data_IF_327180396301
#
_entry.id   IF_327180396301
#
_cell.length_a   1.000
_cell.length_b   1.000
_cell.length_c   1.000
_cell.angle_alpha   90.00
_cell.angle_beta   90.00
_cell.angle_gamma   90.00
#
_symmetry.space_group_name_H-M   'P 1'
#
loop_
_entity.id
_entity.type
_entity.pdbx_description
1 polymer ?
#
# COMPACT_ATOMS: atom_id res chain seq x y z
N UNK A 1 19.67 42.39 -2.21
CA UNK A 1 20.28 41.21 -2.49
C UNK A 1 20.62 40.18 -1.43
N UNK A 2 19.22 39.33 -1.21
CA UNK A 2 19.41 37.91 -0.44
C UNK A 2 18.92 36.98 -1.24
N UNK A 3 20.22 36.10 -1.26
CA UNK A 3 19.91 34.74 -2.44
C UNK A 3 19.28 33.66 -1.35
N UNK A 4 18.38 33.16 -2.24
CA UNK A 4 17.18 32.15 -1.79
C UNK A 4 18.42 30.42 -1.43
N UNK A 5 18.58 29.78 -0.69
CA UNK A 5 19.51 28.85 -0.85
C UNK A 5 18.05 27.79 0.18
N UNK A 6 17.37 27.80 0.16
CA UNK A 6 16.44 26.91 0.47
C UNK A 6 15.28 25.94 -0.30
N UNK A 7 15.74 26.09 -1.37
CA UNK A 7 15.04 24.94 -2.19
C UNK A 7 15.77 23.55 -2.92
N UNK A 8 16.64 23.30 -2.48
CA UNK A 8 17.13 22.77 -3.34
C UNK A 8 17.88 20.69 -2.88
N UNK A 9 17.40 20.37 -1.69
CA UNK A 9 17.76 18.91 -0.51
C UNK A 9 16.59 18.31 -0.70
N UNK A 10 15.20 18.26 -0.78
CA UNK A 10 14.32 16.70 -0.77
C UNK A 10 14.16 15.87 -2.66
N UNK A 11 14.56 16.75 -3.40
CA UNK A 11 14.54 15.91 -4.88
C UNK A 11 15.30 14.89 -5.17
N UNK A 12 16.09 14.36 -4.30
CA UNK A 12 16.56 12.86 -4.21
C UNK A 12 16.52 12.19 -3.08
N UNK A 13 15.77 11.91 -2.64
CA UNK A 13 15.25 10.78 -1.13
C UNK A 13 15.42 9.47 -1.77
N UNK A 14 16.56 9.14 -1.71
CA UNK A 14 17.31 7.08 -1.49
C UNK A 14 17.08 6.30 -0.46
N UNK A 15 16.75 5.42 -0.52
CA UNK A 15 17.14 3.86 0.23
C UNK A 15 18.36 3.56 -0.59
N UNK A 16 19.20 2.85 0.00
CA UNK A 16 20.58 1.87 0.07
C UNK A 16 20.35 0.74 0.63
N UNK A 17 20.08 -0.16 -0.63
CA UNK A 17 20.54 -1.40 -0.58
C UNK A 17 21.32 -2.49 -0.91
N UNK A 18 21.95 -3.48 0.07
CA UNK A 18 22.76 -4.63 -0.90
C UNK A 18 22.75 -6.01 -0.48
N UNK A 19 23.24 -6.64 -1.84
CA UNK A 19 22.92 -7.65 -1.95
C UNK A 19 24.48 -8.44 -1.25
N UNK A 20 23.91 -9.37 -0.46
CA UNK A 20 24.53 -10.31 0.95
C UNK A 20 25.04 -11.22 -0.07
N UNK A 21 24.70 -11.43 -1.32
CA UNK A 21 25.28 -12.62 -2.04
C UNK A 21 26.16 -12.15 -3.31
N UNK A 22 26.53 -11.28 -2.93
CA UNK A 22 27.70 -10.37 -3.97
C UNK A 22 28.69 -11.23 -4.32
N UNK A 23 28.93 -12.05 -5.29
CA UNK A 23 30.13 -12.50 -5.83
C UNK A 23 31.20 -11.86 -5.91
N UNK A 24 32.53 -12.07 -5.82
CA UNK A 24 33.60 -11.70 -6.80
C UNK A 24 33.79 -12.64 -8.31
N UNK A 25 33.24 -11.48 -9.05
CA UNK A 25 33.08 -11.92 -10.25
C UNK A 25 34.77 -11.80 -10.82
N UNK A 26 35.64 -12.65 -11.11
CA UNK A 26 36.55 -12.71 -12.36
C UNK A 26 35.61 -12.22 -13.85
N UNK A 27 37.04 -11.72 -14.12
CA UNK A 27 36.30 -10.73 -15.46
C UNK A 27 35.87 -11.58 -16.70
N UNK A 28 35.76 -12.37 -16.33
CA UNK A 28 35.16 -13.71 -17.88
C UNK A 28 34.13 -14.18 -16.97
N UNK A 29 33.01 -13.33 -16.63
CA UNK A 29 31.99 -13.91 -16.71
C UNK A 29 30.98 -14.35 -18.04
N UNK A 30 30.39 -15.09 -18.47
CA UNK A 30 29.07 -14.95 -19.16
C UNK A 30 28.20 -14.10 -19.40
N UNK A 31 28.41 -13.22 -20.24
CA UNK A 31 27.51 -12.35 -20.78
C UNK A 31 25.95 -12.58 -21.45
N UNK A 32 24.92 -12.62 -21.07
CA UNK A 32 23.49 -12.65 -21.30
C UNK A 32 22.56 -11.42 -21.38
N UNK A 33 21.65 -11.25 -22.29
CA UNK A 33 20.63 -10.28 -22.25
C UNK A 33 19.12 -10.02 -21.45
N UNK A 34 19.14 -9.98 -20.12
CA UNK A 34 17.56 -9.66 -19.96
C UNK A 34 16.66 -8.87 -21.14
N UNK A 35 15.30 -8.99 -21.47
CA UNK A 35 14.69 -8.63 -21.80
C UNK A 35 13.23 -7.76 -21.28
N UNK A 36 12.59 -7.07 -21.30
CA UNK A 36 11.40 -6.33 -20.79
C UNK A 36 10.56 -5.93 -21.47
N UNK A 37 9.92 -6.02 -22.16
CA UNK A 37 9.34 -5.21 -22.82
C UNK A 37 10.34 -4.79 -24.70
N UNK A 38 10.86 -3.79 -25.00
CA UNK A 38 11.38 -3.50 -26.02
C UNK A 38 13.14 -3.00 -25.39
N UNK A 39 13.32 -3.06 -23.95
CA UNK A 39 14.61 -3.00 -23.26
C UNK A 39 15.24 -4.14 -23.39
N UNK A 40 16.30 -3.75 -23.19
CA UNK A 40 17.36 -5.20 -23.04
C UNK A 40 18.63 -4.63 -22.34
N UNK A 41 18.86 -5.45 -21.26
CA UNK A 41 19.87 -5.39 -20.45
C UNK A 41 20.86 -6.50 -20.89
N UNK A 42 22.35 -5.79 -20.51
CA UNK A 42 23.18 -6.53 -20.15
C UNK A 42 23.63 -7.11 -19.35
N UNK A 43 23.53 -8.57 -18.58
CA UNK A 43 23.77 -8.86 -16.90
C UNK A 43 24.77 -9.61 -16.75
N UNK A 44 25.41 -9.54 -15.97
CA UNK A 44 26.04 -11.05 -15.60
C UNK A 44 25.40 -12.12 -14.75
N UNK A 45 25.51 -13.37 -15.57
CA UNK A 45 24.70 -14.71 -15.30
C UNK A 45 24.97 -14.91 -13.83
N UNK A 46 26.34 -14.86 -13.65
CA UNK A 46 26.56 -15.72 -12.60
C UNK A 46 26.00 -14.59 -11.14
N UNK A 47 25.90 -13.63 -11.57
CA UNK A 47 25.08 -12.19 -10.19
C UNK A 47 23.88 -12.92 -9.97
N UNK A 48 23.53 -12.55 -11.31
CA UNK A 48 21.71 -12.68 -11.78
C UNK A 48 21.18 -14.07 -10.74
N UNK A 49 22.13 -15.09 -11.33
CA UNK A 49 21.76 -16.74 -11.00
C UNK A 49 21.92 -16.28 -9.41
N UNK A 50 22.80 -16.45 -8.53
CA UNK A 50 22.89 -15.44 -6.65
C UNK A 50 21.74 -15.07 -6.84
N UNK A 51 20.95 -13.91 -7.18
CA UNK A 51 20.27 -13.12 -6.40
C UNK A 51 19.01 -13.28 -6.61
N UNK A 52 18.56 -14.13 -8.05
CA UNK A 52 17.59 -14.20 -7.87
C UNK A 52 17.26 -16.23 -7.92
N UNK A 53 16.63 -16.92 -7.62
CA UNK A 53 15.70 -17.83 -7.89
C UNK A 53 15.38 -18.09 -9.01
N UNK A 54 14.21 -17.62 -9.35
CA UNK A 54 13.45 -17.52 -10.69
C UNK A 54 14.52 -17.63 -11.92
N UNK A 55 15.91 -17.06 -12.10
CA UNK A 55 16.64 -16.91 -12.61
C UNK A 55 17.76 -18.45 -12.81
N UNK A 56 17.77 -18.25 -11.59
CA UNK A 56 18.36 -19.30 -10.96
C UNK A 56 18.05 -20.59 -11.68
N UNK A 57 16.69 -20.92 -11.34
CA UNK A 57 15.83 -22.20 -12.37
C UNK A 57 15.69 -22.30 -13.52
N UNK A 58 15.64 -20.90 -14.47
CA UNK A 58 15.61 -20.62 -15.90
C UNK A 58 16.87 -20.88 -16.33
N UNK A 59 18.25 -20.29 -15.67
CA UNK A 59 19.40 -20.66 -16.50
C UNK A 59 20.23 -21.84 -16.01
N UNK A 60 20.09 -23.12 -14.95
CA UNK A 60 20.33 -23.97 -14.57
C UNK A 60 19.94 -25.25 -14.65
N UNK A 61 18.43 -25.26 -15.02
CA UNK A 61 17.48 -26.32 -15.50
C UNK A 61 17.88 -27.24 -16.63
N UNK A 62 17.61 -28.17 -16.25
CA UNK A 62 17.98 -29.25 -17.09
C UNK A 62 17.88 -29.56 -19.00
N UNK A 63 16.91 -28.65 -19.44
CA UNK A 63 16.44 -28.55 -20.85
C UNK A 63 17.70 -27.95 -21.21
N UNK A 64 18.89 -28.27 -21.57
CA UNK A 64 20.20 -27.52 -21.90
C UNK A 64 20.57 -27.56 -23.85
N UNK A 65 19.28 -27.34 -24.11
CA UNK A 65 19.73 -27.77 -25.73
C UNK A 65 20.14 -26.52 -26.18
N UNK A 66 19.41 -25.26 -25.82
CA UNK A 66 20.01 -23.84 -26.04
C UNK A 66 20.24 -23.07 -24.93
N UNK A 67 20.93 -22.65 -24.82
CA UNK A 67 21.84 -21.59 -23.91
C UNK A 67 21.45 -19.75 -24.49
N UNK A 68 20.10 -19.94 -24.51
CA UNK A 68 19.20 -18.64 -25.18
C UNK A 68 20.15 -17.33 -24.45
N UNK A 69 20.51 -16.56 -25.59
CA UNK A 69 21.53 -15.44 -25.26
C UNK A 69 20.17 -14.17 -24.99
N UNK A 70 19.31 -14.24 -25.16
CA UNK A 70 18.44 -13.16 -25.19
C UNK A 70 17.17 -13.90 -24.03
N UNK A 71 17.27 -13.37 -23.12
CA UNK A 71 16.05 -14.13 -21.93
C UNK A 71 14.79 -12.97 -21.67
N UNK A 72 13.81 -13.35 -22.40
CA UNK A 72 12.44 -12.33 -22.65
C UNK A 72 11.46 -12.87 -21.29
N UNK A 73 11.21 -11.82 -20.33
CA UNK A 73 11.09 -11.38 -18.99
C UNK A 73 9.31 -11.20 -19.16
N UNK A 74 8.42 -11.15 -20.17
CA UNK A 74 7.16 -10.28 -20.48
C UNK A 74 5.72 -11.28 -19.44
N UNK A 75 6.42 -12.61 -19.65
CA UNK A 75 5.75 -13.74 -19.03
C UNK A 75 5.51 -13.67 -17.59
N UNK A 76 6.64 -12.47 -16.94
CA UNK A 76 6.79 -12.29 -15.52
C UNK A 76 5.29 -11.43 -15.38
N UNK A 77 5.04 -10.67 -16.50
CA UNK A 77 3.83 -9.45 -15.72
C UNK A 77 2.52 -10.09 -15.38
N UNK A 78 2.99 -11.25 -16.34
CA UNK A 78 1.28 -11.95 -15.80
C UNK A 78 1.12 -12.35 -14.49
N UNK A 79 2.21 -12.28 -13.58
CA UNK A 79 2.15 -12.54 -12.30
C UNK A 79 2.11 -11.53 -11.07
N UNK A 80 3.12 -11.01 -12.11
CA UNK A 80 3.39 -9.19 -11.67
C UNK A 80 3.16 -7.80 -12.24
N UNK A 81 1.82 -7.51 -12.29
CA UNK A 81 1.60 -6.62 -13.65
C UNK A 81 2.26 -5.29 -13.08
N UNK A 82 2.62 -4.80 -12.44
CA UNK A 82 3.71 -3.61 -11.90
C UNK A 82 5.27 -4.02 -12.38
N UNK A 83 5.50 -5.29 -12.68
CA UNK A 83 7.01 -5.50 -13.16
C UNK A 83 7.21 -4.42 -14.26
N UNK A 84 8.13 -4.12 -13.95
CA UNK A 84 8.57 -2.75 -15.39
C UNK A 84 10.26 -2.22 -15.58
N UNK A 85 10.65 -2.21 -16.80
CA UNK A 85 12.12 -1.48 -16.95
C UNK A 85 13.01 -1.11 -15.70
N UNK A 86 11.96 0.04 -14.54
CA UNK A 86 12.97 0.69 -13.89
C UNK A 86 13.11 -0.39 -12.80
N UNK A 87 12.03 -0.96 -12.64
CA UNK A 87 12.07 -2.10 -10.78
C UNK A 87 13.41 -3.08 -11.65
N UNK A 88 13.09 -3.52 -13.09
CA UNK A 88 14.38 -4.45 -13.37
C UNK A 88 15.84 -3.70 -13.56
N UNK A 89 16.00 -3.05 -14.05
CA UNK A 89 17.01 -2.00 -13.55
C UNK A 89 18.14 -1.81 -12.40
N UNK A 90 16.80 -1.25 -11.37
CA UNK A 90 17.29 -1.52 -9.93
C UNK A 90 17.73 -2.68 -9.44
N UNK A 91 16.41 -4.33 -9.45
CA UNK A 91 17.24 -5.52 -9.44
C UNK A 91 18.25 -5.89 -9.98
N UNK A 92 18.84 -5.49 -11.05
CA UNK A 92 20.33 -5.63 -11.46
C UNK A 92 21.25 -5.01 -10.76
N UNK A 93 20.97 -4.00 -10.58
CA UNK A 93 22.01 -3.06 -9.90
C UNK A 93 22.73 -3.55 -8.32
N UNK A 94 20.90 -4.28 -7.64
CA UNK A 94 21.17 -4.64 -6.70
C UNK A 94 21.68 -6.28 -6.58
N UNK A 95 21.60 -6.83 -7.83
CA UNK A 95 22.49 -7.95 -7.74
C UNK A 95 23.53 -8.19 -7.99
N UNK A 96 24.03 -6.86 -8.58
CA UNK A 96 25.75 -6.31 -8.81
C UNK A 96 26.17 -5.71 -7.61
N UNK A 97 25.59 -5.48 -6.43
CA UNK A 97 25.56 -5.40 -5.36
C UNK A 97 25.66 -4.28 -4.24
N UNK A 98 25.38 -3.40 -4.75
CA UNK A 98 24.21 -1.96 -4.27
C UNK A 98 23.54 -1.12 -5.43
N UNK A 99 22.04 -0.98 -5.18
CA UNK A 99 21.07 -0.30 -5.69
C UNK A 99 20.86 0.96 -4.74
N UNK A 100 21.04 2.02 -5.26
CA UNK A 100 19.62 3.20 -4.65
C UNK A 100 18.86 3.27 -5.48
N UNK A 101 17.59 2.90 -4.30
CA UNK A 101 16.09 3.11 -4.68
C UNK A 101 15.80 4.59 -4.52
N UNK A 102 15.75 5.19 -5.20
CA UNK A 102 14.72 6.66 -4.66
C UNK A 102 12.89 5.93 -4.21
N UNK A 103 12.89 6.75 -3.36
CA UNK A 103 11.78 6.65 -2.76
C UNK A 103 10.17 6.19 -3.76
N UNK A 104 10.14 7.15 -4.48
CA UNK A 104 9.29 6.79 -5.55
C UNK A 104 9.24 6.00 -6.24
N UNK A 105 9.67 4.99 -5.99
CA UNK A 105 10.52 3.59 -7.15
C UNK A 105 10.46 2.78 -6.04
N UNK A 106 10.42 2.73 -4.84
CA UNK A 106 10.09 1.57 -4.15
C UNK A 106 9.31 0.99 -3.99
N UNK A 107 8.61 1.07 -4.65
CA UNK A 107 7.40 0.08 -5.57
C UNK A 107 7.44 -0.75 -6.50
N UNK A 108 8.32 -0.23 -7.53
CA UNK A 108 9.09 -0.89 -9.00
C UNK A 108 10.02 -1.48 -8.28
N UNK A 109 10.57 -1.40 -7.82
CA UNK A 109 11.68 -1.99 -6.79
C UNK A 109 11.21 -3.72 -6.65
N UNK A 110 10.04 -3.65 -5.41
CA UNK A 110 9.20 -4.20 -4.93
C UNK A 110 8.91 -5.24 -5.79
N UNK A 111 8.17 -4.97 -7.18
CA UNK A 111 7.42 -5.65 -7.80
C UNK A 111 8.59 -6.26 -8.61
N UNK A 112 9.76 -6.05 -9.18
CA UNK A 112 10.71 -6.57 -9.67
C UNK A 112 11.36 -7.82 -8.70
N UNK A 113 11.86 -7.73 -7.28
CA UNK A 113 12.21 -8.33 -6.54
C UNK A 113 11.25 -9.60 -6.35
N UNK A 114 9.79 -9.38 -6.11
CA UNK A 114 8.87 -10.68 -6.57
C UNK A 114 8.80 -11.06 -8.03
N UNK A 115 8.86 -10.63 -8.54
CA UNK A 115 8.49 -11.47 -10.33
C UNK A 115 9.78 -11.82 -10.62
N UNK A 116 11.02 -11.40 -10.20
CA UNK A 116 12.33 -12.24 -9.70
C UNK A 116 12.91 -13.14 -8.76
N UNK A 117 11.91 -13.22 -7.52
CA UNK A 117 11.83 -14.02 -6.74
C UNK A 117 13.33 -13.99 -6.19
N UNK A 118 13.81 -12.34 -5.71
CA UNK A 118 14.72 -12.12 -5.12
C UNK A 118 14.92 -11.63 -3.84
N UNK A 119 14.08 -12.83 -2.88
CA UNK A 119 13.78 -12.30 -1.47
C UNK A 119 14.69 -11.49 -0.57
N UNK A 120 15.94 -11.80 -0.65
CA UNK A 120 17.09 -10.62 0.33
C UNK A 120 16.97 -9.40 -0.28
N UNK A 121 16.30 -9.10 -1.53
CA UNK A 121 15.88 -7.81 -2.08
C UNK A 121 14.75 -6.93 -1.18
N UNK A 122 13.43 -7.61 -1.34
CA UNK A 122 12.60 -7.48 -0.46
C UNK A 122 13.18 -7.81 0.85
N UNK A 123 13.87 -8.23 1.48
CA UNK A 123 14.16 -8.14 3.48
C UNK A 123 15.03 -6.94 3.12
N UNK A 124 15.89 -6.61 2.44
CA UNK A 124 16.55 -5.31 2.56
C UNK A 124 15.67 -4.03 2.11
N UNK A 125 15.16 -4.40 1.46
CA UNK A 125 13.73 -3.36 1.10
C UNK A 125 12.68 -3.01 2.67
N UNK A 126 12.38 -4.26 2.99
CA UNK A 126 11.64 -3.66 4.31
C UNK A 126 12.40 -3.51 5.50
N UNK A 127 14.25 -3.85 6.04
CA UNK A 127 14.28 -2.86 6.36
C UNK A 127 14.69 -1.59 6.82
N UNK A 128 15.05 -1.46 4.98
CA UNK A 128 15.04 0.41 5.23
C UNK A 128 13.81 0.81 5.66
N UNK A 129 12.25 0.10 4.36
CA UNK A 129 11.13 1.04 5.10
C UNK A 129 10.83 0.71 7.23
N UNK A 130 11.36 -0.10 7.37
CA UNK A 130 11.49 -0.14 9.29
C UNK A 130 12.12 1.09 9.57
N UNK A 131 13.31 1.24 9.16
CA UNK A 131 14.20 2.58 9.47
C UNK A 131 13.52 3.75 9.07
N UNK A 132 12.92 4.24 7.98
CA UNK A 132 11.69 5.08 8.09
C UNK A 132 11.03 4.94 8.64
N UNK A 133 10.48 4.44 8.76
CA UNK A 133 9.19 4.37 9.89
C UNK A 133 9.40 4.31 11.16
N UNK A 134 10.65 4.32 11.88
CA UNK A 134 10.83 4.79 13.56
C UNK A 134 11.62 6.25 13.05
N UNK A 135 10.78 7.36 12.10
CA UNK A 135 11.18 8.91 12.17
C UNK A 135 9.67 9.40 11.32
N UNK A 136 9.64 10.35 12.46
CA UNK A 136 8.13 10.90 12.28
C UNK A 136 8.02 11.04 10.99
N UNK A 137 8.45 11.93 10.05
CA UNK A 137 8.57 12.78 9.02
C UNK A 137 8.42 11.76 7.54
N UNK A 138 8.85 10.86 7.39
CA UNK A 138 8.77 9.25 6.66
C UNK A 138 8.03 8.47 6.91
N UNK A 139 7.46 8.00 8.18
CA UNK A 139 6.77 7.06 8.94
C UNK A 139 5.37 6.56 8.02
N UNK A 140 4.48 8.10 7.78
CA UNK A 140 3.45 7.55 7.32
C UNK A 140 3.62 7.02 5.56
N UNK A 141 4.09 7.57 5.12
CA UNK A 141 5.25 7.06 3.72
C UNK A 141 5.90 5.61 3.47
N UNK A 142 6.17 5.64 4.62
CA UNK A 142 7.11 3.84 4.71
C UNK A 142 5.81 2.83 5.21
N UNK A 143 4.64 3.10 6.32
CA UNK A 143 3.88 2.47 6.47
C UNK A 143 3.22 1.97 5.66
N UNK A 144 2.68 3.22 4.61
CA UNK A 144 1.63 2.83 3.98
C UNK A 144 2.27 2.25 2.33
N UNK A 145 3.62 2.35 2.40
CA UNK A 145 4.37 1.45 1.30
C UNK A 145 4.22 -0.02 1.66
N UNK A 146 4.60 -0.21 2.77
CA UNK A 146 4.45 -1.39 3.14
C UNK A 146 3.15 -2.36 3.47
N UNK A 147 2.18 -1.87 3.93
CA UNK A 147 0.70 -2.18 4.24
C UNK A 147 0.27 -2.58 2.36
N UNK A 148 0.77 -1.88 1.49
CA UNK A 148 0.26 -2.06 0.10
C UNK A 148 1.02 -3.00 -0.80
N UNK A 149 1.85 -3.02 -0.41
CA UNK A 149 3.14 -4.08 -0.98
C UNK A 149 3.63 -5.35 -0.34
N UNK A 150 3.59 -5.36 1.26
CA UNK A 150 4.47 -6.43 1.74
C UNK A 150 3.61 -7.24 1.95
N UNK A 151 4.09 -8.72 2.58
CA UNK A 151 2.91 -9.79 3.55
C UNK A 151 2.79 -9.42 4.46
N UNK A 152 1.68 -9.56 5.14
CA UNK A 152 1.04 -8.96 6.15
C UNK A 152 1.76 -8.69 7.64
N UNK A 153 2.80 -10.05 7.87
CA UNK A 153 3.80 -9.89 9.14
C UNK A 153 4.61 -9.04 8.76
N UNK A 154 5.72 -9.22 7.51
CA UNK A 154 6.39 -7.90 7.68
C UNK A 154 5.86 -6.16 7.09
N UNK A 155 5.13 -6.26 6.84
CA UNK A 155 4.18 -5.04 7.50
C UNK A 155 3.81 -4.33 8.63
N UNK A 156 3.28 -5.90 9.03
CA UNK A 156 3.27 -5.20 11.21
C UNK A 156 4.55 -4.61 11.17
N UNK A 157 5.68 -5.80 10.96
CA UNK A 157 6.94 -5.63 11.83
C UNK A 157 7.28 -3.80 11.48
N UNK A 158 7.07 -3.64 10.41
CA UNK A 158 7.35 -1.90 9.71
C UNK A 158 6.41 -1.34 10.40
N UNK A 159 5.21 -1.04 10.81
CA UNK A 159 4.53 -0.59 11.48
C UNK A 159 5.25 -0.23 12.95
N UNK A 160 5.30 -1.36 13.60
CA UNK A 160 5.56 -1.94 14.73
C UNK A 160 6.57 -0.57 15.02
N UNK A 161 7.33 -0.28 14.23
CA UNK A 161 8.44 0.46 14.52
C UNK A 161 8.09 2.07 14.87
N UNK A 162 6.59 2.44 14.38
CA UNK A 162 6.23 3.87 14.38
C UNK A 162 5.29 3.99 15.44
N UNK A 163 5.10 2.52 16.57
CA UNK A 163 3.87 2.75 17.71
C UNK A 163 4.02 3.56 18.59
N UNK A 164 5.98 3.51 19.02
CA UNK A 164 6.51 4.58 20.20
C UNK A 164 6.26 5.73 19.68
N UNK A 165 6.31 6.25 18.30
CA UNK A 165 6.23 7.64 18.08
C UNK A 165 4.93 8.02 17.80
N UNK A 166 4.06 7.37 17.54
CA UNK A 166 2.29 6.91 17.00
C UNK A 166 1.69 8.71 17.08
N UNK A 167 1.80 9.47 18.49
CA UNK A 167 1.68 10.78 18.51
C UNK A 167 2.67 11.63 17.91
N UNK A 168 3.56 11.55 17.20
CA UNK A 168 4.39 12.34 16.35
C UNK A 168 3.76 11.92 15.17
N UNK A 169 3.84 10.72 14.52
CA UNK A 169 3.31 10.09 13.21
C UNK A 169 1.89 10.56 12.72
N UNK A 170 1.11 11.01 13.61
CA UNK A 170 -0.42 11.51 13.16
C UNK A 170 -0.22 13.02 13.51
N UNK A 171 0.59 13.60 13.54
CA UNK A 171 1.03 15.05 13.73
C UNK A 171 1.77 15.32 11.82
N UNK A 172 1.38 14.40 11.01
CA UNK A 172 2.75 14.87 9.89
C UNK A 172 1.52 15.15 8.70
N UNK A 173 1.97 16.05 8.22
CA UNK A 173 0.78 16.61 6.84
C UNK A 173 0.30 15.66 5.76
N UNK A 174 0.90 14.06 5.87
CA UNK A 174 0.90 13.61 4.93
C UNK A 174 -0.04 12.21 5.53
N UNK A 175 -0.11 12.35 6.72
CA UNK A 175 -1.17 11.02 7.85
C UNK A 175 -2.49 11.08 6.73
N UNK A 176 -3.17 12.03 6.73
CA UNK A 176 -4.30 12.26 6.05
C UNK A 176 -4.43 11.31 4.66
N UNK A 177 -3.13 11.32 3.83
CA UNK A 177 -2.62 10.77 2.68
C UNK A 177 -2.74 9.36 2.60
N UNK A 178 -2.72 8.45 3.95
CA UNK A 178 -2.52 6.63 3.78
C UNK A 178 -4.44 6.35 3.55
N UNK A 179 -4.02 5.13 3.06
CA UNK A 179 -4.83 4.42 2.36
C UNK A 179 -5.57 3.84 3.60
N UNK A 180 -7.06 3.41 3.05
CA UNK A 180 -7.57 2.84 4.15
C UNK A 180 -7.35 1.47 4.69
N UNK A 181 -6.49 0.99 3.91
CA UNK A 181 -6.19 -0.28 3.99
C UNK A 181 -4.86 0.16 5.54
N UNK A 182 -4.37 0.76 5.20
CA UNK A 182 -2.72 1.50 6.11
C UNK A 182 -3.57 1.87 7.33
N UNK A 183 -4.64 2.73 6.64
CA UNK A 183 -5.16 3.63 8.02
C UNK A 183 -5.65 1.98 9.55
N UNK A 184 -6.70 1.19 8.75
CA UNK A 184 -7.23 -0.08 9.42
C UNK A 184 -6.27 -0.73 10.20
N UNK A 185 -4.86 -1.26 9.41
CA UNK A 185 -4.17 -1.96 10.15
C UNK A 185 -3.32 -0.97 10.73
N UNK A 186 -2.49 0.05 10.81
CA UNK A 186 -1.79 1.13 11.90
C UNK A 186 -2.96 1.35 12.90
N UNK A 187 -4.04 1.71 13.28
CA UNK A 187 -5.03 2.13 14.57
C UNK A 187 -5.23 0.72 14.99
N UNK A 188 -6.02 -0.11 14.06
CA UNK A 188 -6.16 -1.39 14.80
C UNK A 188 -4.42 -2.23 15.59
N UNK A 189 -3.17 -2.08 15.24
CA UNK A 189 -2.04 -2.41 16.03
C UNK A 189 -2.03 -1.44 16.96
N UNK A 190 -2.36 -0.05 17.00
CA UNK A 190 -2.06 0.85 17.96
C UNK A 190 -2.78 0.51 19.43
N UNK A 191 -4.30 0.40 18.72
CA UNK A 191 -5.35 0.39 20.19
C UNK A 191 -4.67 -1.49 20.30
N UNK A 192 -4.81 -2.19 19.96
CA UNK A 192 -4.12 -3.66 20.51
C UNK A 192 -2.81 -3.55 21.00
N UNK A 193 -1.89 -3.36 20.59
CA UNK A 193 -0.73 -3.54 21.37
C UNK A 193 -0.54 -2.39 23.04
N UNK A 194 -1.49 -1.59 22.41
CA UNK A 194 -1.71 -0.26 23.89
C UNK A 194 -2.54 -1.20 24.94
N UNK A 195 -3.84 -2.04 24.19
CA UNK A 195 -4.82 -2.31 25.20
C UNK A 195 -4.19 -3.69 26.19
N UNK A 196 -2.99 -4.13 25.45
CA UNK A 196 -2.78 -5.43 26.04
C UNK A 196 -1.71 -5.58 27.10
N UNK A 197 -1.34 -4.12 27.32
CA UNK A 197 0.18 -3.93 27.66
C UNK A 197 0.34 -2.71 29.01
N UNK A 198 -1.00 -2.02 29.11
CA UNK A 198 -0.47 -0.66 29.72
C UNK A 198 -1.36 -0.88 31.22
N UNK A 199 -1.02 -0.29 32.04
CA UNK A 199 -1.61 0.26 33.14
C UNK A 199 -2.60 1.52 33.17
N UNK A 200 -3.74 1.15 34.06
CA UNK A 200 -4.91 2.09 34.07
C UNK A 200 -4.66 3.39 33.69
N UNK A 201 -3.55 4.33 34.02
CA UNK A 201 -3.84 5.82 34.11
C UNK A 201 -3.05 6.02 32.90
N UNK A 202 -2.24 4.87 31.82
CA UNK A 202 -1.73 5.49 30.30
C UNK A 202 -3.41 5.45 28.99
N UNK A 203 -3.83 4.35 29.55
CA UNK A 203 -5.58 3.95 28.58
C UNK A 203 -5.39 5.71 28.03
N UNK A 204 -5.58 6.34 28.96
CA UNK A 204 -6.31 7.81 28.51
C UNK A 204 -5.48 8.45 27.54
N UNK A 205 -4.22 8.57 27.69
CA UNK A 205 -2.97 9.01 26.56
C UNK A 205 -3.55 8.22 25.30
N UNK A 206 -3.81 6.73 25.21
CA UNK A 206 -3.78 5.64 24.27
C UNK A 206 -5.39 6.15 22.96
N UNK A 207 -6.29 6.46 24.50
CA UNK A 207 -8.03 6.98 23.74
C UNK A 207 -7.44 8.28 22.93
N UNK A 208 -7.04 9.09 23.40
CA UNK A 208 -6.50 10.59 23.05
C UNK A 208 -5.86 10.39 21.74
N UNK A 209 -4.72 10.19 21.56
CA UNK A 209 -3.88 9.47 20.49
C UNK A 209 -4.79 8.87 19.25
N UNK A 210 -5.78 7.66 19.86
CA UNK A 210 -6.21 7.01 18.68
C UNK A 210 -7.64 7.91 17.66
N UNK A 211 -8.47 9.04 19.13
CA UNK A 211 -9.51 9.46 18.71
C UNK A 211 -8.54 11.03 17.72
N UNK A 212 -7.20 11.49 18.22
CA UNK A 212 -6.53 12.13 16.58
C UNK A 212 -6.31 11.52 15.91
N UNK A 213 -5.77 10.83 15.78
CA UNK A 213 -5.76 10.02 14.55
C UNK A 213 -6.84 9.86 13.66
N UNK A 214 -7.96 9.18 14.36
CA UNK A 214 -9.00 9.56 13.59
C UNK A 214 -9.59 10.73 13.12
N UNK A 215 -9.55 11.60 14.11
CA UNK A 215 -10.09 12.98 13.62
C UNK A 215 -9.00 13.45 12.62
N UNK A 216 -7.40 13.13 12.64
CA UNK A 216 -6.92 13.94 11.54
C UNK A 216 -6.94 13.08 10.15
N UNK A 217 -7.09 11.79 10.19
CA UNK A 217 -7.28 11.08 8.77
C UNK A 217 -8.47 10.98 8.18
N UNK A 218 -9.54 11.69 9.09
CA UNK A 218 -10.73 11.80 8.22
C UNK A 218 -11.32 12.90 7.98
N UNK A 219 -10.55 13.98 8.61
CA UNK A 219 -10.45 15.28 8.12
C UNK A 219 -12.41 15.84 8.18
N UNK A 220 -13.05 16.10 7.32
CA UNK A 220 -14.43 16.45 6.99
C UNK A 220 -15.01 15.58 6.24
N UNK A 221 -14.55 14.09 6.00
CA UNK A 221 -15.29 12.83 5.12
C UNK A 221 -15.73 12.16 5.99
N UNK A 222 -17.16 12.03 5.56
CA UNK A 222 -18.19 11.03 6.93
C UNK A 222 -17.52 9.88 6.22
N UNK A 223 -17.52 9.45 5.23
CA UNK A 223 -17.15 7.77 4.87
C UNK A 223 -15.99 7.50 5.97
N UNK A 224 -15.25 8.14 5.64
CA UNK A 224 -13.92 7.94 7.01
C UNK A 224 -14.27 7.45 8.21
N UNK A 225 -14.92 8.45 8.51
CA UNK A 225 -15.44 8.23 10.15
C UNK A 225 -16.76 7.24 10.51
N UNK A 226 -17.16 7.09 9.02
CA UNK A 226 -17.80 5.45 8.94
C UNK A 226 -17.39 4.65 9.07
N UNK A 227 -15.63 4.38 8.16
CA UNK A 227 -15.05 3.41 8.13
C UNK A 227 -14.04 3.01 9.38
N UNK A 228 -14.03 4.11 10.36
CA UNK A 228 -13.20 4.43 11.11
C UNK A 228 -14.01 3.38 12.41
N UNK A 229 -15.55 3.68 12.21
CA UNK A 229 -16.08 3.07 13.43
C UNK A 229 -15.83 1.60 13.08
N UNK A 230 -16.83 1.13 11.71
CA UNK A 230 -15.93 -0.45 11.86
C UNK A 230 -14.79 -1.07 12.05
N UNK A 231 -13.49 -0.10 11.98
CA UNK A 231 -12.48 -0.66 13.00
C UNK A 231 -12.74 -0.60 14.58
N UNK A 232 -13.48 0.31 14.85
CA UNK A 232 -13.44 0.12 16.36
C UNK A 232 -14.43 -0.79 16.78
N UNK A 233 -15.53 -1.16 16.00
CA UNK A 233 -16.21 -2.03 16.29
C UNK A 233 -15.72 -3.57 16.30
N UNK A 234 -14.80 -4.13 15.24
CA UNK A 234 -14.34 -4.99 15.17
C UNK A 234 -13.19 -5.36 16.36
N UNK A 235 -12.48 -4.04 16.79
CA UNK A 235 -11.59 -4.33 18.01
C UNK A 235 -12.10 -4.86 19.28
N UNK A 236 -13.41 -4.44 19.80
CA UNK A 236 -14.07 -4.54 20.68
C UNK A 236 -14.25 -6.15 21.59
N UNK A 237 -13.84 -7.59 21.06
CA UNK A 237 -13.82 -8.56 21.28
C UNK A 237 -12.34 -8.47 22.29
N UNK A 238 -11.10 -7.65 21.23
CA UNK A 238 -9.63 -7.65 21.82
C UNK A 238 -9.41 -7.09 22.53
N UNK A 239 -10.33 -5.55 23.13
CA UNK A 239 -9.67 -4.79 23.77
C UNK A 239 -10.48 -4.24 24.88
N UNK A 240 -9.57 -3.64 26.14
CA UNK A 240 -11.12 -2.70 27.12
C UNK A 240 -11.80 -2.35 26.07
N UNK A 241 -13.09 -2.56 27.50
CA UNK A 241 -14.49 -2.26 27.07
C UNK A 241 -14.16 -0.78 27.08
N UNK A 242 -13.85 -0.27 27.99
CA UNK A 242 -13.08 1.37 28.40
C UNK A 242 -12.71 2.27 26.85
N UNK A 243 -11.71 1.56 26.84
CA UNK A 243 -10.76 2.02 25.64
C UNK A 243 -11.93 2.01 24.50
N UNK A 244 -12.57 1.31 23.87
CA UNK A 244 -13.15 0.97 22.82
C UNK A 244 -14.84 2.21 23.14
N UNK A 245 -15.39 2.17 23.79
CA UNK A 245 -16.51 3.14 23.93
C UNK A 245 -16.00 4.46 24.33
N UNK A 246 -14.80 4.92 24.32
CA UNK A 246 -14.58 6.37 24.67
C UNK A 246 -14.32 6.83 23.32
N UNK A 247 -13.28 6.09 22.47
CA UNK A 247 -13.35 5.88 20.83
C UNK A 247 -14.48 6.43 19.87
N UNK A 248 -15.38 5.15 20.37
CA UNK A 248 -16.40 5.12 19.52
C UNK A 248 -17.65 6.54 20.33
N UNK A 249 -17.45 6.65 21.21
CA UNK A 249 -18.53 8.26 21.54
C UNK A 249 -18.40 9.54 21.04
N UNK A 250 -16.69 9.51 20.73
CA UNK A 250 -15.88 10.42 19.57
C UNK A 250 -16.76 10.13 18.29
N UNK A 251 -16.21 9.11 17.59
CA UNK A 251 -16.77 8.95 16.66
C UNK A 251 -18.37 9.51 16.46
N UNK A 252 -19.20 8.80 17.11
CA UNK A 252 -20.67 8.89 17.06
C UNK A 252 -20.84 10.99 16.81
N UNK A 253 -20.07 11.07 17.91
CA UNK A 253 -20.49 12.60 17.78
C UNK A 253 -20.01 13.35 16.85
N UNK A 254 -19.04 12.86 16.17
CA UNK A 254 -18.74 13.76 14.64
C UNK A 254 -19.47 13.10 13.66
N UNK A 255 -20.25 12.03 13.44
CA UNK A 255 -21.01 11.56 12.63
C UNK A 255 -22.07 12.63 12.98
N UNK A 256 -22.85 12.63 13.95
CA UNK A 256 -23.89 13.05 14.68
C UNK A 256 -23.86 14.99 13.73
N UNK A 257 -22.86 15.49 14.17
CA UNK A 257 -22.25 16.45 13.89
C UNK A 257 -22.35 17.34 12.19
N UNK A 258 -22.06 15.97 11.56
CA UNK A 258 -22.09 16.06 9.96
C UNK A 258 -23.45 16.29 9.19
N UNK A 259 -24.18 14.84 9.92
CA UNK A 259 -25.45 15.10 9.58
C UNK A 259 -26.30 16.11 10.20
N UNK A 260 -26.47 17.00 11.05
CA UNK A 260 -26.54 18.16 11.20
C UNK A 260 -26.15 19.25 10.53
N UNK A 261 -25.15 19.31 10.24
CA UNK A 261 -24.49 20.04 9.01
C UNK A 261 -25.58 19.92 7.16
N UNK A 262 -25.15 18.71 7.03
CA UNK A 262 -25.74 18.77 5.83
C UNK A 262 -27.62 18.64 5.59
N UNK A 263 -28.17 18.59 6.64
CA UNK A 263 -29.48 19.30 6.80
C UNK A 263 -29.81 20.23 6.94
N UNK A 264 -28.71 21.20 7.23
CA UNK A 264 -29.16 22.93 7.67
C UNK A 264 -28.86 23.35 5.96
N UNK A 265 -27.58 23.01 5.44
CA UNK A 265 -27.38 23.54 3.85
C UNK A 265 -28.88 22.96 3.16
N UNK A 266 -29.24 21.59 3.43
CA UNK A 266 -30.41 21.27 2.62
C UNK A 266 -31.63 22.54 2.54
N UNK A 267 -31.55 22.76 3.90
CA UNK A 267 -32.69 23.75 4.56
C UNK A 267 -32.82 25.32 3.54
N UNK A 268 -31.19 25.63 4.03
CA UNK A 268 -30.56 27.06 3.25
C UNK A 268 -31.09 27.33 1.69
N UNK A 269 -30.76 26.18 1.53
CA UNK A 269 -31.15 26.30 -0.55
C UNK A 269 -32.44 25.83 -0.46
N UNK A 270 -34.07 26.19 0.31
CA UNK A 270 -35.05 25.75 -0.38
C UNK A 270 -35.97 27.30 -0.48
N UNK A 271 -35.17 28.02 -1.08
CA UNK A 271 -36.04 29.20 -1.63
C UNK A 271 -35.30 29.84 -2.54
N UNK A 272 -34.91 29.01 -3.45
CA UNK A 272 -35.47 28.56 -4.85
C UNK A 272 -36.60 28.29 -5.34
N UNK A 273 -37.54 28.74 -6.34
CA UNK A 273 -39.18 28.07 -6.41
C UNK A 273 -38.96 27.52 -8.07
N UNK A 274 -39.97 26.98 -8.32
CA UNK A 274 -40.71 26.96 -9.65
C UNK A 274 -39.55 25.32 -10.81
N UNK A 275 -40.33 24.41 -10.47
CA UNK A 275 -40.91 23.75 -11.42
C UNK A 275 -40.98 22.24 -11.60
N UNK A 276 -41.65 21.94 -10.95
CA UNK A 276 -42.38 20.09 -11.86
C UNK A 276 -42.28 20.22 -13.09
N UNK A 277 -41.76 18.78 -13.86
CA UNK A 277 -42.43 17.93 -14.43
C UNK A 277 -42.64 16.45 -14.72
N UNK A 278 -43.71 16.08 -14.15
CA UNK A 278 -44.26 14.64 -14.09
C UNK A 278 -43.55 13.83 -15.59
N UNK A 279 -43.08 12.71 -15.80
CA UNK A 279 -43.54 11.71 -16.52
C UNK A 279 -43.18 9.92 -16.03
N UNK A 280 -43.76 9.54 -16.11
CA UNK A 280 -44.51 8.04 -16.83
C UNK A 280 -43.31 7.08 -16.74
N UNK A 281 -44.18 5.60 -15.86
CA UNK A 281 -43.91 4.36 -15.88
C UNK A 281 -43.41 3.73 -17.06
N UNK A 282 -42.79 2.62 -16.82
CA UNK A 282 -43.39 1.61 -17.81
C UNK A 282 -41.79 -0.03 -17.33
N UNK A 283 -42.99 -0.77 -17.32
CA UNK A 283 -42.43 -2.40 -16.80
C UNK A 283 -42.45 -3.34 -17.66
N UNK A 284 -41.62 -4.56 -17.77
CA UNK A 284 -41.44 -6.15 -17.84
C UNK A 284 -40.50 -6.60 -17.96
N UNK A 285 -40.23 -7.73 -17.27
CA UNK A 285 -41.36 -9.00 -17.32
C UNK A 285 -40.87 -10.01 -18.10
N UNK A 286 -39.60 -10.92 -17.42
CA UNK A 286 -39.89 -12.35 -17.55
C UNK A 286 -39.09 -12.83 -18.90
N UNK A 287 -38.30 -14.29 -19.39
CA UNK A 287 -37.88 -15.49 -18.65
C UNK A 287 -36.99 -16.37 -19.09
N UNK A 288 -36.37 -16.73 -19.09
CA UNK A 288 -35.62 -18.43 -18.76
C UNK A 288 -35.23 -19.18 -20.35
N UNK A 289 -34.28 -19.88 -20.33
CA UNK A 289 -33.99 -21.21 -20.88
C UNK A 289 -32.57 -21.65 -20.23
N UNK A 290 -32.76 -22.79 -19.65
CA UNK A 290 -31.40 -23.79 -19.13
C UNK A 290 -31.21 -24.65 -20.69
N UNK A 291 -30.02 -24.83 -20.62
CA UNK A 291 -29.74 -26.62 -19.93
C UNK A 291 -28.28 -26.95 -19.31
N UNK A 292 -28.21 -28.11 -18.64
CA UNK A 292 -26.89 -29.12 -18.23
C UNK A 292 -25.46 -28.66 -18.90
N UNK A 293 -24.59 -28.81 -18.14
CA UNK A 293 -23.33 -29.80 -17.86
C UNK A 293 -21.86 -29.40 -18.36
N UNK A 294 -20.93 -29.27 -17.25
CA UNK A 294 -19.91 -29.51 -17.34
C UNK A 294 -18.11 -28.88 -18.23
N UNK A 295 -18.08 -28.23 -17.56
CA UNK A 295 -16.33 -28.03 -17.40
C UNK A 295 -15.59 -27.36 -16.86
N UNK A 296 -14.99 -27.16 -15.33
CA UNK A 296 -14.69 -26.25 -14.67
C UNK A 296 -13.89 -25.30 -15.44
N UNK A 297 -14.05 -23.86 -15.62
CA UNK A 297 -12.79 -23.01 -15.31
C UNK A 297 -13.33 -21.31 -14.88
N UNK A 298 -12.57 -20.77 -13.35
CA UNK A 298 -13.68 -19.69 -12.95
C UNK A 298 -12.91 -18.82 -14.16
N UNK A 299 -14.30 -18.03 -14.90
CA UNK A 299 -13.83 -16.67 -15.50
C UNK A 299 -14.79 -15.56 -14.91
N UNK A 300 -13.90 -14.53 -14.47
CA UNK A 300 -13.94 -13.18 -13.93
C UNK A 300 -14.95 -12.15 -15.18
N UNK A 301 -15.44 -11.46 -15.04
CA UNK A 301 -16.50 -10.81 -16.05
C UNK A 301 -15.78 -9.51 -16.01
N UNK A 302 -16.26 -8.93 -17.47
CA UNK A 302 -15.76 -7.73 -18.32
C UNK A 302 -17.06 -6.79 -17.46
N UNK A 303 -16.87 -5.07 -17.43
CA UNK A 303 -17.66 -3.78 -17.11
C UNK A 303 -17.04 -2.61 -17.02
N UNK A 304 -17.74 -1.69 -18.06
CA UNK A 304 -17.29 -0.36 -18.23
C UNK A 304 -17.48 0.95 -17.07
N UNK A 305 -17.05 1.99 -17.26
CA UNK A 305 -16.85 2.87 -16.04
C UNK A 305 -17.75 4.42 -16.67
N UNK A 306 -18.29 4.86 -16.03
CA UNK A 306 -18.85 6.03 -16.12
C UNK A 306 -17.39 7.39 -15.53
N UNK A 307 -17.95 8.56 -16.44
CA UNK A 307 -16.96 9.18 -16.74
C UNK A 307 -17.36 10.22 -15.22
N UNK A 308 -15.91 11.35 -14.99
CA UNK A 308 -15.82 12.06 -13.81
C UNK A 308 -15.31 13.72 -14.28
N UNK A 309 -15.96 14.58 -13.61
CA UNK A 309 -15.25 15.88 -13.73
C UNK A 309 -14.45 16.30 -12.56
N UNK A 310 -13.24 16.96 -12.35
CA UNK A 310 -12.86 16.94 -11.25
C UNK A 310 -12.81 18.63 -11.09
N UNK A 311 -12.38 19.02 -9.63
CA UNK A 311 -12.22 20.50 -8.81
C UNK A 311 -11.20 20.54 -8.61
N UNK A 312 -10.63 21.66 -8.41
CA UNK A 312 -8.87 21.68 -8.05
C UNK A 312 -8.55 22.74 -6.79
N UNK A 313 -7.59 21.81 -5.88
CA UNK A 313 -6.18 23.41 -5.66
C UNK A 313 -5.96 22.44 -4.18
N UNK A 314 -4.65 22.10 -3.89
CA UNK A 314 -3.86 21.87 -2.86
C UNK A 314 -2.47 21.57 -3.04
N UNK A 315 -1.40 22.32 -3.03
CA UNK A 315 0.11 21.96 -3.35
C UNK A 315 0.37 20.57 -2.76
N UNK A 316 0.48 19.49 -3.78
CA UNK A 316 0.94 17.94 -3.77
C UNK A 316 2.59 17.50 -3.45
N UNK A 317 3.01 17.19 -2.36
CA UNK A 317 3.86 15.84 -2.78
C UNK A 317 3.32 15.71 -4.05
N UNK A 318 4.22 15.65 -5.59
CA UNK A 318 3.63 15.03 -6.83
C UNK A 318 4.95 13.69 -6.60
N UNK A 319 4.03 12.46 -6.35
CA UNK A 319 4.06 11.63 -6.48
C UNK A 319 3.86 11.12 -7.83
N UNK A 320 4.69 10.63 -8.24
CA UNK A 320 4.26 11.00 -10.36
C UNK A 320 3.21 10.45 -10.31
N UNK A 321 1.79 10.89 -10.89
CA UNK A 321 0.67 11.26 -11.35
C UNK A 321 0.28 10.15 -12.25
N UNK A 322 1.67 9.13 -12.57
CA UNK A 322 1.49 7.87 -13.28
C UNK A 322 1.54 6.61 -12.26
N UNK A 323 1.38 6.94 -11.17
CA UNK A 323 1.30 5.79 -10.14
C UNK A 323 0.10 6.14 -9.19
N UNK A 324 -0.73 7.23 -9.29
CA UNK A 324 -1.96 7.09 -8.89
C UNK A 324 -3.48 6.78 -9.45
N UNK A 325 -3.36 5.92 -10.67
CA UNK A 325 -4.17 5.54 -11.64
C UNK A 325 -4.10 3.96 -11.67
N UNK A 326 -4.42 3.19 -10.84
CA UNK A 326 -4.48 1.50 -10.90
C UNK A 326 -5.35 1.12 -9.94
N UNK A 327 -6.58 1.58 -10.19
CA UNK A 327 -8.11 1.16 -9.69
C UNK A 327 -8.44 -0.68 -9.98
N UNK A 328 -7.72 -1.54 -9.74
CA UNK A 328 -8.14 -2.91 -9.00
C UNK A 328 -7.55 -3.42 -7.67
N UNK A 329 -8.58 -4.03 -7.10
CA UNK A 329 -8.91 -4.52 -6.24
C UNK A 329 -7.79 -5.86 -5.67
N UNK A 330 -6.62 -5.59 -4.74
CA UNK A 330 -5.86 -6.67 -4.20
C UNK A 330 -6.72 -6.38 -2.75
N UNK A 331 -7.42 -8.13 -2.72
CA UNK A 331 -8.12 -8.75 -1.54
C UNK A 331 -8.59 -7.57 -0.57
N UNK A 332 -9.86 -7.39 -0.36
CA UNK A 332 -10.31 -7.15 1.18
C UNK A 332 -11.11 -8.56 1.78
N UNK A 333 -10.38 -9.02 2.72
CA UNK A 333 -10.71 -10.31 3.36
C UNK A 333 -9.86 -10.29 4.51
N UNK A 334 -9.59 -9.20 5.28
CA UNK A 334 -9.30 -8.69 6.41
C UNK A 334 -10.15 -9.61 7.66
N UNK A 335 -9.65 -10.31 7.56
CA UNK A 335 -9.95 -11.58 9.10
C UNK A 335 -9.19 -10.70 10.23
N UNK A 336 -9.04 -10.15 10.92
CA UNK A 336 -8.59 -9.88 12.36
C UNK A 336 -7.79 -11.42 13.03
N UNK A 337 -8.80 -12.28 12.62
CA UNK A 337 -8.05 -13.74 12.99
C UNK A 337 -6.48 -13.89 12.62
N UNK A 338 -5.53 -13.32 11.90
CA UNK A 338 -4.41 -13.37 11.44
C UNK A 338 -3.27 -12.28 12.70
N UNK A 339 -4.63 -11.21 13.18
CA UNK A 339 -3.23 -10.85 14.29
C UNK A 339 -3.08 -11.34 15.62
N UNK A 340 -4.02 -12.84 15.40
CA UNK A 340 -4.10 -13.60 16.91
C UNK A 340 -2.88 -14.58 16.69
N UNK A 341 -2.61 -14.97 15.33
CA UNK A 341 -1.99 -16.19 14.72
C UNK A 341 -0.19 -16.04 15.44
N UNK A 342 0.27 -15.39 15.89
CA UNK A 342 1.59 -14.98 16.56
C UNK A 342 1.71 -15.72 18.43
N UNK A 343 1.98 -16.50 18.56
CA UNK A 343 3.07 -17.02 19.98
C UNK A 343 3.49 -15.78 20.50
N UNK A 344 3.10 -15.24 21.40
CA UNK A 344 4.40 -14.15 22.34
C UNK A 344 5.69 -14.68 22.27
N UNK A 345 6.86 -14.49 21.77
CA UNK A 345 8.12 -15.11 22.11
C UNK A 345 8.90 -13.86 22.49
#
# INVERSE_FOLDING_TARGET
>A
MVSSKHSKSLRNAYITISNPKQIEVAMQGSKRILQLDDIKFEINEQQMIAASNFLKRMLIGEDVAEKKEIIVLDVLKGKQPCFDVIGLAIAIEFANGTAKVPLERITNALAAANALEMWHMCKAISQQLCMLAAQPKSAPFAINVAVCNLEKDEAKCVIKRSLDIFDKVIKQSNFNAISYSTFELFLSLYIYEHSSTIKEHEKKAVVENAVRAVRIWCGDDYQRFKFSKNIINKLRPFCGIDIIDHIEKFIAANITKQSAKDKKEISDDSTVEHNVPRMINAAMDNSVNNPNESLKFEAFRHIELPVAEPDANGVEFEAPKELLFSDKPKLIGLQLEAILECPNH
#
